data_IF_008760014214
#
_entry.id   IF_008760014214
#
_cell.length_a   1.000
_cell.length_b   1.000
_cell.length_c   1.000
_cell.angle_alpha   90.00
_cell.angle_beta   90.00
_cell.angle_gamma   90.00
#
_symmetry.space_group_name_H-M   'P 1'
#
loop_
_entity.id
_entity.type
_entity.pdbx_description
1 polymer ?
#
# COMPACT_ATOMS: atom_id res chain seq x y z
N UNK A 1 -20.94 12.75 -4.55
CA UNK A 1 -19.62 12.79 -4.71
C UNK A 1 -18.15 12.88 -5.05
N UNK A 2 -17.53 11.44 -5.32
CA UNK A 2 -16.25 11.38 -5.92
C UNK A 2 -15.96 11.63 -7.60
N UNK A 3 -16.85 12.47 -8.01
CA UNK A 3 -16.95 12.46 -10.09
C UNK A 3 -15.77 13.57 -10.19
N UNK A 4 -15.16 13.40 -11.29
CA UNK A 4 -13.99 14.16 -11.82
C UNK A 4 -14.62 15.72 -11.58
N UNK A 5 -15.50 16.73 -11.96
CA UNK A 5 -16.73 18.02 -11.79
C UNK A 5 -16.27 18.32 -10.35
N UNK A 6 -16.91 17.36 -9.48
CA UNK A 6 -17.05 17.84 -8.23
C UNK A 6 -15.63 18.35 -7.60
N UNK A 7 -14.49 17.34 -7.75
CA UNK A 7 -13.38 17.80 -7.17
C UNK A 7 -12.71 18.36 -8.30
N UNK A 8 -12.98 18.41 -9.59
CA UNK A 8 -12.36 19.66 -9.78
C UNK A 8 -12.78 21.26 -9.79
N UNK A 9 -14.27 21.27 -9.50
CA UNK A 9 -14.26 22.71 -8.73
C UNK A 9 -14.31 23.14 -7.78
N UNK A 10 -13.72 21.70 -6.81
CA UNK A 10 -13.32 22.51 -5.43
C UNK A 10 -11.80 22.33 -5.65
N UNK A 11 -11.05 21.95 -6.64
CA UNK A 11 -9.58 21.89 -6.79
C UNK A 11 -9.08 20.64 -5.66
N UNK A 12 -9.89 19.85 -5.53
CA UNK A 12 -9.37 18.61 -4.49
C UNK A 12 -9.72 17.53 -4.63
N UNK A 13 -8.64 16.15 -4.17
CA UNK A 13 -9.24 15.39 -4.58
C UNK A 13 -10.03 14.67 -3.73
N UNK A 14 -10.21 14.65 -2.98
CA UNK A 14 -11.62 14.54 -2.06
C UNK A 14 -12.69 16.11 -1.82
N UNK A 15 -13.52 16.31 -2.11
CA UNK A 15 -14.33 17.45 -1.55
C UNK A 15 -14.78 17.20 -0.27
N UNK A 16 -14.57 18.36 0.57
CA UNK A 16 -14.56 18.24 2.43
C UNK A 16 -15.77 17.24 2.78
N UNK A 17 -16.86 18.02 2.39
CA UNK A 17 -18.25 16.89 2.61
C UNK A 17 -18.19 15.93 2.13
N UNK A 18 -17.87 14.88 0.82
CA UNK A 18 -17.62 13.54 1.31
C UNK A 18 -16.37 13.05 2.00
N UNK A 19 -15.14 13.54 2.02
CA UNK A 19 -14.56 12.92 3.26
C UNK A 19 -15.35 12.94 4.69
N UNK A 20 -15.61 14.02 5.09
CA UNK A 20 -16.70 14.11 6.60
C UNK A 20 -17.21 12.46 6.76
N UNK A 21 -18.05 12.52 5.33
CA UNK A 21 -19.37 11.49 5.45
C UNK A 21 -18.53 10.22 5.35
N UNK A 22 -17.23 9.85 4.53
CA UNK A 22 -16.55 8.47 4.30
C UNK A 22 -16.01 8.71 5.85
N UNK A 23 -15.66 9.06 6.72
CA UNK A 23 -14.67 9.17 7.83
C UNK A 23 -15.94 8.91 8.98
N UNK A 24 -17.24 8.90 8.76
CA UNK A 24 -18.06 8.05 9.64
C UNK A 24 -18.74 6.44 8.88
N UNK A 25 -18.02 6.53 7.56
CA UNK A 25 -18.53 4.56 7.93
C UNK A 25 -17.59 3.92 8.32
N UNK A 26 -18.16 2.29 8.29
CA UNK A 26 -17.01 1.51 8.79
C UNK A 26 -16.60 1.07 7.86
N UNK A 27 -17.35 0.66 7.00
CA UNK A 27 -17.01 -0.13 5.37
C UNK A 27 -17.72 1.11 4.26
N UNK A 28 -16.54 0.78 2.85
CA UNK A 28 -16.90 1.69 1.82
C UNK A 28 -16.49 0.73 1.03
N UNK A 29 -18.07 0.98 0.07
CA UNK A 29 -17.49 0.48 -1.50
C UNK A 29 -17.50 1.69 -2.49
N UNK A 30 -16.29 1.43 -3.07
CA UNK A 30 -16.44 2.45 -4.55
C UNK A 30 -16.12 2.11 -5.75
N UNK A 31 -16.94 2.75 -6.76
CA UNK A 31 -16.82 2.42 -7.71
C UNK A 31 -15.53 2.75 -8.43
N UNK A 32 -15.02 2.98 -9.45
CA UNK A 32 -13.36 3.34 -10.63
C UNK A 32 -13.83 5.01 -9.96
N UNK A 33 -12.80 5.75 -10.50
CA UNK A 33 -12.58 6.86 -10.30
C UNK A 33 -11.68 7.47 -11.33
N UNK A 34 -11.71 8.96 -11.72
CA UNK A 34 -11.06 9.03 -13.35
C UNK A 34 -9.67 10.06 -12.53
N UNK A 35 -8.49 9.49 -12.78
CA UNK A 35 -7.57 10.83 -12.58
C UNK A 35 -7.00 11.59 -13.71
N UNK A 36 -7.06 12.49 -13.82
CA UNK A 36 -6.82 13.41 -14.70
C UNK A 36 -5.56 13.09 -15.54
N UNK A 37 -5.28 13.01 -16.71
CA UNK A 37 -3.74 12.63 -17.51
C UNK A 37 -3.07 14.43 -17.91
N UNK A 38 -2.15 14.33 -18.07
CA UNK A 38 -1.06 15.54 -19.21
C UNK A 38 -1.85 15.89 -19.84
N UNK A 39 -2.83 16.87 -20.54
CA UNK A 39 -3.51 17.15 -21.72
C UNK A 39 -4.73 17.14 -21.74
N UNK A 40 -5.10 16.36 -20.89
CA UNK A 40 -7.15 16.59 -20.52
C UNK A 40 -7.80 17.81 -20.51
N UNK A 41 -8.82 17.92 -20.49
CA UNK A 41 -9.00 19.24 -19.89
C UNK A 41 -9.70 19.68 -18.46
N UNK A 42 -9.28 18.56 -17.56
CA UNK A 42 -9.65 18.87 -16.25
C UNK A 42 -8.13 19.30 -15.76
N UNK A 43 -8.39 20.01 -14.60
CA UNK A 43 -7.33 20.77 -13.69
C UNK A 43 -7.13 19.29 -13.12
N UNK A 44 -5.26 19.62 -12.90
CA UNK A 44 -4.34 18.30 -12.02
C UNK A 44 -4.57 17.90 -10.87
N UNK A 45 -5.82 17.51 -10.66
CA UNK A 45 -6.16 17.00 -9.28
C UNK A 45 -5.48 15.95 -9.06
N UNK A 46 -5.24 15.70 -7.55
CA UNK A 46 -4.62 14.66 -7.19
C UNK A 46 -5.72 13.22 -7.33
N UNK A 47 -5.10 11.96 -7.15
CA UNK A 47 -5.68 10.85 -7.42
C UNK A 47 -6.68 10.51 -6.08
N UNK A 48 -8.19 10.67 -6.28
CA UNK A 48 -8.97 10.49 -4.88
C UNK A 48 -8.59 9.23 -4.43
N UNK A 49 -8.23 7.76 -4.90
CA UNK A 49 -7.85 6.71 -4.50
C UNK A 49 -7.04 6.98 -3.10
N UNK A 50 -5.42 7.37 -3.85
CA UNK A 50 -4.67 7.98 -3.10
C UNK A 50 -4.97 8.71 -1.75
N UNK A 51 -5.56 9.82 -2.24
CA UNK A 51 -6.14 10.63 -1.20
C UNK A 51 -6.92 10.15 -0.15
N UNK A 52 -7.98 9.08 -0.58
CA UNK A 52 -8.35 8.34 0.29
C UNK A 52 -7.96 7.10 1.34
N UNK A 53 -6.34 6.59 0.82
CA UNK A 53 -5.59 5.86 1.17
C UNK A 53 -5.02 6.52 2.33
N UNK A 54 -4.87 7.50 2.57
CA UNK A 54 -3.52 8.30 3.31
C UNK A 54 -5.06 9.44 4.69
N UNK A 55 -5.83 9.71 4.14
CA UNK A 55 -7.06 10.10 4.79
C UNK A 55 -7.48 9.78 5.69
N UNK A 56 -7.91 8.07 5.31
CA UNK A 56 -8.52 7.02 5.89
C UNK A 56 -7.40 5.91 6.91
N UNK A 57 -6.25 6.33 6.55
CA UNK A 57 -4.88 5.35 6.98
C UNK A 57 -5.64 4.11 6.40
N UNK A 58 -5.57 3.82 5.14
CA UNK A 58 -6.00 2.55 4.57
C UNK A 58 -4.88 2.01 4.17
N UNK A 59 -3.94 1.51 5.27
CA UNK A 59 -2.35 1.34 4.85
C UNK A 59 -2.41 -0.40 4.30
N UNK A 60 -3.04 -1.12 4.63
CA UNK A 60 -3.34 -2.42 3.75
C UNK A 60 -4.21 -2.70 2.58
N UNK A 61 -3.17 -3.16 1.72
CA UNK A 61 -4.02 -3.71 0.35
C UNK A 61 -4.24 -5.24 0.46
N UNK A 62 -4.80 -6.23 0.94
CA UNK A 62 -5.34 -7.17 1.34
C UNK A 62 -6.00 -8.06 -0.18
N UNK A 63 -4.93 -8.87 -1.02
CA UNK A 63 -5.44 -9.61 -2.37
C UNK A 63 -5.40 -10.65 -2.39
N UNK A 64 -6.63 -11.78 -1.68
CA UNK A 64 -6.73 -12.99 -1.92
C UNK A 64 -6.62 -13.53 -3.73
N UNK A 65 -5.73 -14.41 -3.47
CA UNK A 65 -5.91 -15.44 -5.19
C UNK A 65 -6.13 -17.22 -4.74
N UNK A 66 -6.91 -17.33 -5.24
CA UNK A 66 -7.46 -18.74 -4.87
C UNK A 66 -7.83 -19.17 -6.77
N UNK A 67 -7.02 -20.05 -6.89
CA UNK A 67 -6.68 -21.22 -8.44
C UNK A 67 -7.23 -22.90 -7.16
N UNK A 68 -7.38 -23.38 -6.92
CA UNK A 68 -7.81 -24.77 -6.50
C UNK A 68 -7.47 -26.01 -7.48
N UNK A 69 -7.53 -25.97 -8.56
CA UNK A 69 -7.08 -26.66 -9.57
C UNK A 69 -5.51 -26.78 -9.90
N UNK A 70 -4.88 -25.28 -9.38
CA UNK A 70 -3.71 -25.58 -9.53
C UNK A 70 -2.82 -25.65 -7.76
N UNK A 71 -3.80 -26.02 -7.16
CA UNK A 71 -3.51 -25.71 -5.61
C UNK A 71 -2.93 -24.02 -5.22
N UNK A 72 -3.26 -23.25 -5.67
CA UNK A 72 -2.73 -21.64 -5.64
C UNK A 72 -3.88 -21.24 -4.45
N UNK A 73 -3.72 -20.88 -3.09
CA UNK A 73 -4.21 -20.01 -2.38
C UNK A 73 -3.50 -18.69 -1.65
N UNK A 74 -3.05 -18.10 -2.20
CA UNK A 74 -2.11 -16.94 -1.19
C UNK A 74 -2.96 -15.95 -1.24
N UNK A 75 -2.53 -15.16 -0.07
CA UNK A 75 -2.97 -13.94 -0.03
C UNK A 75 -1.61 -12.51 0.06
N UNK A 76 -1.88 -11.99 -0.85
CA UNK A 76 -0.71 -10.69 -1.00
C UNK A 76 -1.20 -9.56 0.09
N UNK A 77 -0.11 -8.95 0.94
CA UNK A 77 -0.05 -7.75 1.94
C UNK A 77 0.67 -6.88 1.66
N UNK A 78 -0.21 -5.67 0.70
CA UNK A 78 0.77 -4.29 0.28
C UNK A 78 0.56 -3.52 1.14
N UNK A 79 1.71 -3.02 1.62
CA UNK A 79 1.53 -1.68 1.98
C UNK A 79 1.14 -0.72 1.12
N UNK A 80 0.22 0.52 1.17
CA UNK A 80 -0.58 1.35 0.50
C UNK A 80 -0.71 2.88 0.23
N UNK A 81 -0.18 3.45 1.46
CA UNK A 81 0.15 4.72 1.48
C UNK A 81 1.55 4.79 1.58
N UNK A 82 2.67 4.36 1.56
CA UNK A 82 3.89 4.68 1.47
C UNK A 82 4.45 4.05 0.16
N UNK A 83 6.35 3.81 0.16
CA UNK A 83 6.24 3.77 -1.46
C UNK A 83 6.71 4.72 -1.98
N UNK A 84 6.11 4.70 -3.70
CA UNK A 84 6.63 5.81 -4.44
C UNK A 84 5.54 6.63 -4.27
N UNK A 85 4.04 5.80 -4.07
CA UNK A 85 3.08 6.90 -3.54
C UNK A 85 3.11 7.95 -2.57
N UNK A 86 4.02 7.86 -1.77
CA UNK A 86 4.22 8.89 -0.48
C UNK A 86 4.28 9.96 -0.91
N UNK A 87 5.04 10.12 -2.06
CA UNK A 87 6.04 11.86 -2.48
C UNK A 87 4.71 12.07 -3.82
N UNK A 88 4.15 11.03 -4.28
CA UNK A 88 3.31 11.54 -5.34
C UNK A 88 3.52 12.22 -6.57
N UNK A 89 3.29 13.35 -6.83
CA UNK A 89 3.34 13.99 -8.05
C UNK A 89 5.11 15.21 -7.97
N UNK A 90 5.44 14.97 -6.42
CA UNK A 90 6.07 15.66 -6.30
C UNK A 90 8.23 15.05 -6.30
N UNK A 91 8.18 14.44 -7.37
CA UNK A 91 9.18 14.03 -8.05
C UNK A 91 10.16 15.11 -8.61
N UNK A 92 11.62 15.08 -8.99
CA UNK A 92 12.81 16.29 -9.69
C UNK A 92 13.12 15.36 -10.87
N UNK A 93 12.52 17.01 -11.97
CA UNK A 93 13.45 16.67 -13.20
C UNK A 93 14.11 17.65 -12.97
N UNK A 94 15.87 16.33 -13.19
CA UNK A 94 17.51 16.77 -13.18
C UNK A 94 17.39 17.88 -14.37
N UNK A 95 17.35 17.28 -15.51
CA UNK A 95 17.27 17.26 -17.12
C UNK A 95 16.00 17.02 -17.80
N UNK A 96 16.42 17.38 -19.46
CA UNK A 96 15.32 16.67 -19.93
C UNK A 96 15.12 15.30 -20.26
N UNK A 97 16.47 14.37 -19.86
CA UNK A 97 16.78 13.46 -20.05
C UNK A 97 16.36 12.31 -18.90
N UNK A 98 16.90 12.87 -17.25
CA UNK A 98 16.29 12.68 -16.58
C UNK A 98 15.68 13.05 -15.17
N UNK A 99 14.49 12.54 -14.82
CA UNK A 99 14.16 12.48 -13.98
C UNK A 99 14.03 11.98 -12.90
N UNK A 100 13.88 11.98 -11.40
CA UNK A 100 13.70 11.14 -10.34
C UNK A 100 12.81 11.16 -9.10
N UNK A 101 12.08 9.78 -8.71
CA UNK A 101 11.04 9.33 -8.37
C UNK A 101 11.92 9.23 -6.36
N UNK A 102 10.92 9.46 -5.52
CA UNK A 102 11.63 9.01 -4.36
C UNK A 102 10.89 7.34 -3.59
N UNK A 103 11.24 6.71 -3.18
CA UNK A 103 11.32 5.56 -2.62
C UNK A 103 10.89 6.12 -1.16
N UNK A 104 9.77 6.15 -0.10
CA UNK A 104 9.26 6.01 1.21
C UNK A 104 9.41 4.67 1.69
N UNK A 105 10.13 4.66 2.46
CA UNK A 105 9.75 3.03 3.72
C UNK A 105 9.76 3.38 5.30
N UNK A 106 8.77 3.87 5.83
CA UNK A 106 9.22 4.23 7.48
C UNK A 106 9.30 2.77 8.50
N UNK A 107 9.52 2.85 9.41
CA UNK A 107 9.53 1.61 10.48
C UNK A 107 8.09 1.24 10.71
N UNK A 108 7.16 2.00 10.87
CA UNK A 108 6.01 2.12 11.12
C UNK A 108 4.63 1.28 10.18
N UNK A 109 5.33 1.95 9.06
CA UNK A 109 4.70 1.15 7.76
C UNK A 109 5.34 0.28 7.74
N UNK A 110 6.64 -0.34 7.71
CA UNK A 110 7.17 -1.79 7.63
C UNK A 110 6.84 -2.66 8.61
N UNK A 111 6.46 -2.14 9.55
CA UNK A 111 5.69 -3.34 10.65
C UNK A 111 4.51 -2.79 10.98
N UNK A 112 3.98 -2.59 11.08
CA UNK A 112 2.30 -2.55 10.57
C UNK A 112 1.90 -3.51 9.26
N UNK A 113 2.31 -3.46 8.09
CA UNK A 113 1.82 -4.29 7.07
C UNK A 113 2.69 -5.65 7.21
N UNK A 114 4.13 -6.23 8.05
CA UNK A 114 4.61 -7.54 8.40
C UNK A 114 3.39 -7.71 9.22
N UNK A 115 3.58 -7.32 10.42
CA UNK A 115 2.48 -7.59 11.69
C UNK A 115 1.05 -8.40 10.76
N UNK A 116 0.34 -7.53 10.43
CA UNK A 116 -0.77 -8.17 9.43
C UNK A 116 -0.73 -9.61 8.68
N UNK A 117 0.55 -9.03 7.75
CA UNK A 117 0.49 -10.61 7.16
C UNK A 117 0.97 -11.61 8.16
N UNK A 118 1.44 -11.68 8.94
CA UNK A 118 2.14 -12.72 10.00
C UNK A 118 0.96 -12.83 10.85
N UNK A 119 -0.08 -12.38 11.57
CA UNK A 119 -1.53 -12.46 12.32
C UNK A 119 -2.05 -13.11 11.27
N UNK A 120 -2.41 -12.66 9.83
CA UNK A 120 -2.98 -13.82 9.27
C UNK A 120 -2.87 -14.99 8.37
N UNK A 121 -1.64 -14.84 8.75
CA UNK A 121 -0.74 -16.61 8.41
C UNK A 121 -0.94 -17.50 9.48
N UNK A 122 -1.21 -16.57 10.76
CA UNK A 122 -1.00 -17.59 12.10
C UNK A 122 -2.64 -17.89 12.16
N UNK A 123 -3.77 -17.21 12.05
CA UNK A 123 -4.92 -17.19 12.12
C UNK A 123 -5.31 -18.13 11.21
N UNK A 124 -5.07 -18.11 9.87
CA UNK A 124 -5.82 -18.94 8.33
C UNK A 124 -4.48 -20.08 8.35
N UNK A 125 -3.93 -20.76 9.15
CA UNK A 125 -3.16 -21.90 9.18
C UNK A 125 -1.92 -21.65 8.38
N UNK A 126 -1.60 -21.12 7.58
CA UNK A 126 -0.78 -20.88 6.97
C UNK A 126 0.74 -20.70 7.27
N UNK A 127 1.85 -21.85 6.66
CA UNK A 127 2.93 -22.26 7.32
C UNK A 127 3.96 -21.38 6.43
N UNK A 128 3.74 -20.50 5.52
CA UNK A 128 4.83 -20.06 4.68
C UNK A 128 4.43 -18.15 4.57
N UNK A 129 5.33 -17.20 4.91
CA UNK A 129 5.19 -16.24 4.63
C UNK A 129 6.70 -15.77 3.70
N UNK A 130 6.34 -14.91 2.64
CA UNK A 130 7.57 -14.64 1.30
C UNK A 130 7.36 -13.02 1.62
N UNK A 131 8.83 -12.24 1.75
CA UNK A 131 8.58 -10.84 1.70
C UNK A 131 9.15 -10.87 0.71
N UNK A 132 8.52 -10.09 -0.47
CA UNK A 132 8.73 -9.51 -1.53
C UNK A 132 9.87 -8.37 -1.68
N UNK A 133 11.06 -8.50 -1.96
CA UNK A 133 11.44 -7.08 -2.01
C UNK A 133 12.67 -7.06 -2.82
N UNK A 134 13.86 -5.89 -3.49
CA UNK A 134 14.86 -6.18 -3.95
C UNK A 134 16.23 -5.72 -3.06
N UNK A 135 16.06 -6.34 -1.96
CA UNK A 135 17.04 -5.72 -0.70
C UNK A 135 18.35 -5.67 -1.01
N UNK A 136 19.00 -6.59 -2.15
CA UNK A 136 19.97 -6.79 -2.66
C UNK A 136 20.96 -5.69 -3.60
N UNK A 137 19.95 -4.82 -4.04
CA UNK A 137 20.08 -3.82 -4.47
C UNK A 137 19.56 -2.53 -4.23
N UNK A 138 18.51 -2.38 -3.83
CA UNK A 138 17.58 -1.34 -3.20
C UNK A 138 18.19 -1.42 -1.43
N UNK A 139 19.28 -0.95 -1.17
CA UNK A 139 19.17 -1.57 0.55
C UNK A 139 18.94 -0.94 1.17
N UNK A 140 18.69 0.69 0.76
CA UNK A 140 18.39 1.27 1.86
C UNK A 140 16.57 1.18 2.53
N UNK A 141 15.96 1.07 1.27
CA UNK A 141 14.68 1.16 1.79
C UNK A 141 14.05 -0.24 1.63
N UNK A 142 14.31 -1.24 0.37
CA UNK A 142 13.94 -2.61 0.69
C UNK A 142 14.71 -3.17 1.77
N UNK A 143 15.85 -3.31 2.06
CA UNK A 143 16.70 -3.63 3.31
C UNK A 143 16.19 -3.48 4.62
N UNK A 144 15.45 -2.13 4.45
CA UNK A 144 15.36 -1.81 5.99
C UNK A 144 13.67 -2.66 6.00
N UNK A 145 13.02 -2.78 5.12
CA UNK A 145 11.80 -3.42 4.98
C UNK A 145 11.74 -4.83 5.29
N UNK A 146 12.64 -5.53 4.62
CA UNK A 146 13.33 -6.94 4.59
C UNK A 146 13.49 -7.18 6.31
N UNK A 147 14.69 -6.53 6.62
CA UNK A 147 15.24 -6.58 7.83
C UNK A 147 14.31 -6.63 8.88
N UNK A 148 12.85 -5.55 8.90
CA UNK A 148 11.80 -5.03 9.90
C UNK A 148 11.35 -6.91 9.73
N UNK A 149 10.44 -7.48 8.60
CA UNK A 149 10.29 -8.34 8.53
C UNK A 149 10.51 -9.38 9.11
N UNK A 150 12.09 -9.42 9.18
CA UNK A 150 12.61 -10.98 9.49
C UNK A 150 12.54 -10.67 10.64
N UNK A 151 12.72 -9.67 11.47
CA UNK A 151 12.34 -9.27 13.14
C UNK A 151 11.29 -10.06 13.42
N UNK A 152 10.08 -10.13 12.79
CA UNK A 152 9.02 -10.04 13.04
C UNK A 152 8.43 -11.64 13.05
N UNK A 153 9.46 -11.72 12.37
CA UNK A 153 9.00 -13.28 11.71
C UNK A 153 9.73 -14.51 12.69
N UNK A 154 11.13 -13.96 13.45
CA UNK A 154 11.57 -14.30 14.53
C UNK A 154 10.64 -14.07 15.77
N UNK A 155 10.17 -13.16 15.98
CA UNK A 155 8.93 -13.21 17.80
C UNK A 155 7.96 -14.48 16.94
N UNK A 156 7.50 -14.06 15.89
CA UNK A 156 6.01 -15.13 15.47
C UNK A 156 6.79 -16.71 15.63
N UNK A 157 7.85 -16.93 15.18
CA UNK A 157 7.98 -18.03 15.10
C UNK A 157 8.36 -18.54 16.21
N UNK A 158 8.94 -18.14 17.57
CA UNK A 158 8.93 -18.39 18.70
C UNK A 158 7.74 -18.42 19.85
N UNK A 159 6.43 -17.98 19.11
CA UNK A 159 5.39 -18.40 19.83
C UNK A 159 4.67 -19.50 18.88
N UNK A 160 4.22 -20.25 17.39
CA UNK A 160 3.94 -20.83 17.04
C UNK A 160 4.60 -21.76 16.43
N UNK A 161 6.01 -22.06 16.39
CA UNK A 161 6.91 -23.18 16.18
C UNK A 161 7.78 -22.84 14.89
N UNK A 162 8.37 -23.54 14.66
CA UNK A 162 9.86 -23.23 13.75
C UNK A 162 9.25 -23.40 12.22
N UNK A 163 8.29 -23.97 11.88
CA UNK A 163 7.82 -23.90 10.26
C UNK A 163 6.77 -23.16 10.27
N UNK A 164 6.24 -22.16 11.16
CA UNK A 164 5.56 -21.30 10.87
C UNK A 164 5.93 -19.61 10.93
N UNK A 165 5.97 -18.55 9.86
CA UNK A 165 7.11 -17.42 10.33
C UNK A 165 8.71 -17.47 9.78
N UNK A 166 9.06 -18.27 8.22
CA UNK A 166 10.06 -18.52 8.00
C UNK A 166 9.51 -16.96 6.65
N UNK A 167 10.57 -16.18 6.68
CA UNK A 167 10.32 -15.20 5.68
C UNK A 167 11.97 -15.57 4.81
N UNK A 168 10.69 -16.04 3.34
CA UNK A 168 11.80 -16.18 2.69
C UNK A 168 11.64 -14.90 1.09
#
# INVERSE_FOLDING_TARGET
GLTIENRAACNKAIPDDVLAELKKCHVILKGPTTTPRAGDPWPNVESANVAMRKELDLFANMRPVRVPEEGIDWTFFRENTEGAYAVGSKGVHVTDDLAMDFVVATTEGCERISRLAYDYAKRNGKNRVSVVSKANVIKTTDGKFLNIAKRYADCVVKEVGPKAGQAT
#
